data_IF_167239787014
#
_entry.id   IF_167239787014
#
_cell.length_a   1.000
_cell.length_b   1.000
_cell.length_c   1.000
_cell.angle_alpha   90.00
_cell.angle_beta   90.00
_cell.angle_gamma   90.00
#
_symmetry.space_group_name_H-M   'P 1'
#
loop_
_entity.id
_entity.type
_entity.pdbx_description
1 polymer ?
#
# COMPACT_ATOMS: atom_id res chain seq x y z
N UNK A 1 -9.56 -9.39 9.83
CA UNK A 1 -9.84 -8.32 8.62
C UNK A 1 -8.80 -7.38 9.16
N UNK A 2 -8.22 -6.26 8.36
CA UNK A 2 -7.09 -5.61 8.88
C UNK A 2 -8.01 -4.18 8.01
N UNK A 3 -7.58 -2.94 8.81
CA UNK A 3 -8.43 -1.74 8.66
C UNK A 3 -7.82 -0.70 8.94
N UNK A 4 -8.12 0.74 8.47
CA UNK A 4 -7.76 1.87 8.57
C UNK A 4 -8.47 2.47 10.09
N UNK A 5 -8.18 2.64 11.07
CA UNK A 5 -8.33 3.80 12.06
C UNK A 5 -7.52 4.80 12.03
N UNK A 6 -8.82 6.14 12.63
CA UNK A 6 -7.79 7.46 12.41
C UNK A 6 -8.43 7.74 14.33
N UNK A 7 -7.48 8.23 15.38
CA UNK A 7 -7.60 8.80 16.26
C UNK A 7 -8.10 10.27 16.33
N UNK A 8 -8.28 10.56 15.13
CA UNK A 8 -8.34 12.31 15.04
C UNK A 8 -7.15 13.09 14.40
N UNK A 9 -5.79 12.71 14.89
CA UNK A 9 -4.82 13.22 14.34
C UNK A 9 -3.63 12.08 13.21
N UNK A 10 -3.68 11.04 13.30
CA UNK A 10 -3.66 10.21 12.85
C UNK A 10 -4.11 8.64 12.22
N UNK A 11 -3.68 8.49 10.77
CA UNK A 11 -3.91 7.04 10.85
C UNK A 11 -3.39 6.19 11.50
N UNK A 12 -3.92 5.12 11.57
CA UNK A 12 -3.07 3.54 12.00
C UNK A 12 -3.65 2.06 11.41
N UNK A 13 -3.14 1.13 11.61
CA UNK A 13 -3.70 0.19 11.05
C UNK A 13 -4.25 -1.04 12.10
N UNK A 14 -5.76 -1.53 12.52
CA UNK A 14 -6.44 -2.00 12.99
C UNK A 14 -6.63 -3.29 12.43
N UNK A 15 -6.95 -4.18 13.47
CA UNK A 15 -7.36 -5.66 12.92
C UNK A 15 -9.05 -6.19 13.75
N UNK A 16 -9.65 -6.95 12.98
CA UNK A 16 -11.16 -7.51 13.90
C UNK A 16 -11.17 -8.96 12.97
N UNK A 17 -11.69 -9.39 14.22
CA UNK A 17 -11.93 -10.68 14.09
C UNK A 17 -14.06 -11.15 13.71
N UNK A 18 -14.09 -11.67 12.58
CA UNK A 18 -15.30 -12.45 12.84
C UNK A 18 -15.48 -13.84 12.60
N UNK A 19 -16.35 -14.31 13.07
CA UNK A 19 -16.60 -15.87 12.97
C UNK A 19 -17.23 -16.54 12.33
N UNK A 20 -18.06 -15.28 11.08
CA UNK A 20 -19.65 -15.24 10.19
C UNK A 20 -19.32 -14.26 9.37
N UNK A 21 -18.39 -13.42 9.41
CA UNK A 21 -18.35 -12.05 8.21
C UNK A 21 -19.42 -11.25 8.43
N UNK A 22 -20.38 -11.06 9.31
CA UNK A 22 -21.16 -9.93 9.33
C UNK A 22 -20.58 -9.67 11.00
N UNK A 23 -21.03 -9.97 11.74
CA UNK A 23 -20.61 -9.43 13.64
C UNK A 23 -19.02 -9.50 13.37
N UNK A 24 -18.50 -8.56 13.73
CA UNK A 24 -17.61 -8.42 13.87
C UNK A 24 -16.39 -7.63 15.60
N UNK A 25 -15.81 -7.76 15.90
CA UNK A 25 -15.15 -7.41 17.00
C UNK A 25 -13.69 -7.07 16.72
N UNK A 26 -13.14 -5.94 17.31
CA UNK A 26 -12.43 -5.35 16.84
C UNK A 26 -11.40 -6.15 18.26
N UNK A 27 -10.25 -6.73 17.43
CA UNK A 27 -8.59 -6.93 18.60
C UNK A 27 -8.59 -5.82 19.59
N UNK A 28 -8.14 -6.74 20.83
CA UNK A 28 -7.96 -5.96 21.87
C UNK A 28 -6.76 -4.40 21.63
N UNK A 29 -5.27 -5.72 20.96
CA UNK A 29 -4.15 -4.86 20.94
C UNK A 29 -4.21 -4.23 19.76
N UNK A 30 -5.48 -3.40 19.71
CA UNK A 30 -5.09 -2.62 18.30
C UNK A 30 -4.27 -1.20 18.43
N UNK A 31 -3.94 -0.07 17.99
CA UNK A 31 -3.17 -0.82 16.54
C UNK A 31 -2.46 -2.38 16.62
N UNK A 32 -2.33 -2.65 15.39
CA UNK A 32 -1.21 -3.68 15.09
C UNK A 32 -0.49 -3.51 14.39
N UNK A 33 -0.11 -2.63 13.70
CA UNK A 33 0.58 -1.43 13.22
C UNK A 33 0.90 -0.26 13.12
N UNK A 34 1.63 0.30 14.29
CA UNK A 34 1.25 1.44 14.71
C UNK A 34 1.93 2.52 13.61
N UNK A 35 1.91 4.10 13.38
CA UNK A 35 2.43 5.14 12.50
C UNK A 35 3.91 5.31 13.00
N UNK A 36 5.01 5.99 12.39
CA UNK A 36 6.13 6.15 13.45
C UNK A 36 5.85 7.82 13.09
N UNK A 37 7.40 8.22 13.54
CA UNK A 37 7.06 9.93 13.84
C UNK A 37 7.62 10.57 12.46
N UNK A 38 8.08 9.97 11.64
CA UNK A 38 9.08 11.03 10.18
C UNK A 38 8.01 10.67 8.90
N UNK A 39 8.15 9.74 7.87
CA UNK A 39 7.46 9.60 6.58
C UNK A 39 6.41 9.12 6.95
N UNK A 40 6.39 7.91 7.85
CA UNK A 40 5.01 7.49 8.18
C UNK A 40 4.09 7.69 9.92
N UNK A 41 4.25 9.05 9.89
CA UNK A 41 3.75 9.52 10.63
C UNK A 41 1.80 9.20 10.46
N UNK A 42 1.55 8.87 9.53
CA UNK A 42 -0.30 8.76 9.28
C UNK A 42 0.16 7.31 7.96
N UNK A 43 -0.32 6.00 8.79
CA UNK A 43 -0.43 5.14 7.61
C UNK A 43 -1.95 4.15 7.39
N UNK A 44 -1.61 3.52 6.43
CA UNK A 44 -2.97 3.06 5.84
C UNK A 44 -2.57 2.20 5.01
N UNK A 45 -3.86 2.42 3.99
CA UNK A 45 -3.98 0.81 2.72
C UNK A 45 -3.00 -0.43 2.94
N UNK A 46 -2.92 -0.73 3.99
CA UNK A 46 -1.75 -2.33 4.28
C UNK A 46 -2.52 -3.85 3.51
N UNK A 47 -1.64 -3.77 2.65
CA UNK A 47 -2.02 -5.08 1.56
C UNK A 47 -0.96 -5.99 2.33
N UNK A 48 -1.69 -7.13 2.83
CA UNK A 48 -1.07 -7.98 3.65
C UNK A 48 -1.32 -9.55 2.33
N UNK A 49 -0.03 -10.49 2.23
CA UNK A 49 -0.03 -11.71 1.85
C UNK A 49 1.03 -12.53 2.66
N UNK A 50 1.02 -13.73 2.39
CA UNK A 50 0.98 -14.64 3.09
C UNK A 50 2.39 -15.77 2.17
N UNK A 51 3.52 -15.36 2.56
CA UNK A 51 5.19 -15.70 2.11
C UNK A 51 4.94 -17.29 2.44
N UNK A 52 4.60 -18.46 2.20
CA UNK A 52 4.25 -20.21 2.08
C UNK A 52 5.68 -20.69 2.64
N UNK A 53 6.66 -19.90 1.85
CA UNK A 53 8.22 -20.54 2.04
C UNK A 53 8.65 -20.32 2.82
N UNK A 54 8.35 -18.50 3.62
CA UNK A 54 9.30 -18.45 4.87
C UNK A 54 8.56 -18.63 6.11
N UNK A 55 6.68 -18.73 5.80
CA UNK A 55 6.03 -19.02 6.99
C UNK A 55 5.46 -17.66 7.56
N UNK A 56 5.36 -16.72 6.75
CA UNK A 56 5.25 -15.47 7.51
C UNK A 56 4.56 -14.54 6.50
N UNK A 57 3.80 -13.57 7.05
CA UNK A 57 3.09 -12.40 6.70
C UNK A 57 3.43 -11.48 6.10
N UNK A 58 3.75 -10.49 5.09
CA UNK A 58 4.24 -9.76 4.69
C UNK A 58 3.30 -8.48 3.98
N UNK A 59 3.22 -7.43 4.72
CA UNK A 59 2.79 -6.59 4.56
C UNK A 59 3.09 -4.91 3.78
N UNK A 60 2.81 -4.72 2.51
CA UNK A 60 3.03 -3.33 1.98
C UNK A 60 2.05 -2.41 2.68
N UNK A 61 2.73 -0.77 2.54
CA UNK A 61 1.58 -0.14 3.17
C UNK A 61 2.19 1.35 3.05
N UNK A 62 1.04 2.04 2.94
CA UNK A 62 0.91 3.52 2.55
C UNK A 62 1.47 4.50 4.21
N UNK A 63 2.11 5.22 3.48
CA UNK A 63 2.58 6.54 4.73
C UNK A 63 3.14 7.50 4.45
N UNK A 64 2.83 8.65 4.73
CA UNK A 64 2.87 9.99 4.73
C UNK A 64 3.34 11.01 6.19
N UNK A 65 4.18 11.96 6.01
CA UNK A 65 4.47 12.75 7.04
C UNK A 65 3.60 13.88 7.53
N UNK A 66 3.85 14.19 8.60
CA UNK A 66 3.21 15.44 8.84
C UNK A 66 3.14 16.24 7.90
N UNK A 67 1.59 17.17 7.92
CA UNK A 67 2.15 18.60 6.70
C UNK A 67 1.67 17.65 5.40
N UNK A 68 1.35 16.33 5.00
CA UNK A 68 1.17 15.39 3.42
C UNK A 68 2.00 15.93 2.51
N UNK A 69 3.13 16.38 2.48
CA UNK A 69 3.89 16.71 1.47
C UNK A 69 4.10 15.58 0.38
N UNK A 70 4.03 14.49 0.96
CA UNK A 70 4.56 13.52 -0.26
C UNK A 70 3.37 11.70 0.47
N UNK A 71 3.42 10.63 -0.32
CA UNK A 71 3.34 9.38 0.38
C UNK A 71 4.16 8.33 -0.33
N UNK A 72 4.58 7.32 0.60
CA UNK A 72 5.23 6.58 -0.17
C UNK A 72 4.98 4.55 0.45
N UNK A 73 5.61 3.77 -0.16
CA UNK A 73 5.36 2.15 0.57
C UNK A 73 6.38 2.19 1.36
N UNK A 74 5.54 1.58 2.25
CA UNK A 74 6.65 0.45 3.57
C UNK A 74 6.34 -0.39 3.47
N UNK A 75 6.90 -1.46 3.98
CA UNK A 75 7.30 -2.98 3.98
C UNK A 75 7.24 -3.04 5.61
N UNK A 76 6.35 -4.33 6.21
CA UNK A 76 6.14 -4.87 7.25
C UNK A 76 6.26 -6.31 7.16
N UNK A 77 6.72 -7.12 8.31
CA UNK A 77 6.22 -8.24 8.12
C UNK A 77 5.54 -8.98 9.76
N UNK A 78 5.02 -9.71 9.55
CA UNK A 78 4.35 -10.54 10.57
C UNK A 78 4.33 -12.11 10.89
N UNK A 79 4.53 -12.68 11.37
CA UNK A 79 4.19 -14.11 11.97
C UNK A 79 2.88 -14.65 12.08
N UNK A 80 1.82 -13.77 12.68
CA UNK A 80 0.49 -14.11 13.11
C UNK A 80 -0.65 -13.07 12.55
N UNK A 81 -0.31 -11.74 11.74
CA UNK A 81 -1.12 -11.27 11.10
C UNK A 81 -1.43 -10.26 12.16
N UNK A 82 -1.00 -10.18 13.18
CA UNK A 82 -1.53 -9.34 14.39
C UNK A 82 -0.85 -8.40 14.98
N UNK A 83 0.24 -9.06 15.29
CA UNK A 83 2.06 -7.89 15.29
C UNK A 83 3.29 -8.03 14.29
N UNK A 84 3.11 -6.72 13.90
CA UNK A 84 3.87 -6.15 12.64
C UNK A 84 5.27 -5.64 12.72
N UNK A 85 6.39 -5.79 12.17
CA UNK A 85 7.40 -5.39 12.65
C UNK A 85 7.90 -4.69 10.91
N UNK A 86 8.14 -3.46 11.19
CA UNK A 86 8.13 -2.42 10.05
C UNK A 86 9.68 -2.87 9.68
N UNK A 87 10.15 -2.60 8.16
CA UNK A 87 10.99 -3.12 7.61
C UNK A 87 12.53 -2.07 8.07
N UNK A 88 13.46 -1.78 8.03
CA UNK A 88 14.36 -1.03 9.29
C UNK A 88 14.63 0.14 7.78
N UNK A 89 14.89 -0.12 6.84
CA UNK A 89 14.95 0.82 5.48
C UNK A 89 13.86 1.21 4.77
N UNK A 90 13.00 1.09 5.72
CA UNK A 90 11.58 1.67 4.99
C UNK A 90 11.91 3.52 4.67
N UNK A 91 11.24 3.87 3.78
CA UNK A 91 10.32 3.18 2.66
C UNK A 91 10.50 2.37 1.66
N UNK A 92 10.23 1.49 1.25
CA UNK A 92 10.57 0.36 0.02
C UNK A 92 10.32 1.30 -1.34
N UNK A 93 9.39 1.92 -1.52
CA UNK A 93 9.10 2.81 -2.78
C UNK A 93 9.35 4.41 -2.11
N UNK A 94 9.62 5.29 -3.12
CA UNK A 94 9.02 6.72 -2.98
C UNK A 94 8.46 6.90 -4.61
N UNK A 95 7.62 8.27 -4.05
CA UNK A 95 7.24 8.74 -5.51
C UNK A 95 8.61 9.20 -6.32
N UNK A 96 8.64 9.06 -7.82
CA UNK A 96 9.93 9.81 -8.82
C UNK A 96 9.93 11.30 -8.78
N UNK A 97 10.46 11.91 -8.91
CA UNK A 97 10.28 13.14 -9.37
C UNK A 97 10.53 13.62 -10.80
N UNK A 98 9.49 14.83 -11.35
CA UNK A 98 9.80 14.88 -12.50
C UNK A 98 8.81 13.98 -12.86
N UNK A 99 7.87 13.06 -12.52
CA UNK A 99 7.40 11.97 -13.13
C UNK A 99 5.41 11.78 -13.27
N UNK A 100 4.75 11.36 -13.34
CA UNK A 100 3.41 10.95 -13.42
C UNK A 100 2.84 10.45 -12.10
N UNK A 101 3.97 10.20 -11.19
CA UNK A 101 3.91 9.99 -9.87
C UNK A 101 4.59 10.61 -8.50
N UNK A 102 4.78 11.43 -9.17
CA UNK A 102 5.96 12.22 -8.47
C UNK A 102 5.72 12.96 -6.75
N UNK A 103 4.25 12.86 -6.85
CA UNK A 103 3.61 13.27 -4.79
C UNK A 103 3.54 12.09 -4.44
N UNK A 104 2.25 11.33 -5.00
CA UNK A 104 2.02 10.19 -3.99
C UNK A 104 2.11 9.08 -4.97
N UNK A 105 2.62 7.89 -4.01
CA UNK A 105 2.36 6.52 -4.52
C UNK A 105 1.48 5.54 -3.21
N UNK A 106 0.72 4.12 -3.93
CA UNK A 106 0.25 3.90 -2.68
C UNK A 106 -0.17 2.32 -3.13
N UNK A 107 -0.36 1.72 -2.57
CA UNK A 107 -0.14 0.09 -2.74
C UNK A 107 -0.74 -0.57 -3.00
N UNK A 108 -1.54 -0.93 -3.81
CA UNK A 108 -2.98 -1.25 -4.09
C UNK A 108 -3.25 -2.96 -4.15
N UNK A 109 -1.89 -3.55 -4.89
CA UNK A 109 -2.48 -5.74 -5.54
C UNK A 109 -0.91 -5.87 -5.77
N UNK A 110 -0.81 -6.88 -4.37
CA UNK A 110 0.42 -7.40 -5.01
C UNK A 110 0.18 -8.81 -5.58
N UNK A 111 0.91 -9.66 -6.83
CA UNK A 111 0.99 -10.89 -7.54
C UNK A 111 1.97 -11.33 -6.91
N UNK A 112 2.03 -12.97 -6.58
CA UNK A 112 3.30 -13.37 -6.32
C UNK A 112 3.15 -14.79 -7.32
N UNK A 113 4.52 -14.79 -8.30
CA UNK A 113 4.79 -15.87 -9.55
C UNK A 113 6.38 -16.31 -8.67
N UNK A 114 6.01 -17.13 -7.87
CA UNK A 114 7.95 -17.32 -7.66
C UNK A 114 7.97 -16.38 -6.39
N UNK A 115 9.81 -16.12 -6.90
CA UNK A 115 10.30 -15.46 -6.03
C UNK A 115 9.37 -13.39 -6.37
N UNK A 116 9.12 -13.84 -7.56
CA UNK A 116 9.06 -12.80 -8.30
C UNK A 116 7.74 -12.03 -7.67
N UNK A 117 7.75 -11.12 -7.31
CA UNK A 117 6.60 -10.01 -6.39
C UNK A 117 6.18 -8.86 -7.57
N UNK A 118 5.06 -8.60 -7.83
CA UNK A 118 4.56 -7.77 -9.04
C UNK A 118 3.16 -7.06 -8.14
N UNK A 119 3.71 -5.24 -7.60
CA UNK A 119 2.95 -4.45 -7.11
C UNK A 119 2.32 -3.47 -8.76
N UNK A 120 0.75 -3.77 -8.42
CA UNK A 120 0.25 -2.97 -8.94
C UNK A 120 -0.29 -1.23 -8.11
N UNK A 121 0.26 -0.42 -8.08
CA UNK A 121 0.09 0.55 -7.16
C UNK A 121 -0.44 1.44 -7.99
N UNK A 122 -0.90 2.60 -7.39
CA UNK A 122 -1.34 3.93 -7.65
C UNK A 122 -0.69 5.19 -7.54
N UNK A 123 0.09 5.92 -8.27
CA UNK A 123 0.85 6.96 -8.75
C UNK A 123 -0.42 8.23 -8.91
N UNK A 124 0.28 9.52 -8.47
CA UNK A 124 -0.30 10.43 -8.67
C UNK A 124 0.85 11.91 -8.98
N UNK A 125 1.06 12.97 -9.26
CA UNK A 125 1.69 13.48 -9.54
C UNK A 125 1.62 14.88 -9.68
N UNK A 126 0.25 15.43 -10.10
CA UNK A 126 -0.24 16.79 -10.83
C UNK A 126 -1.67 17.11 -10.16
N UNK A 127 -1.63 16.79 -9.06
CA UNK A 127 -2.97 16.11 -7.66
C UNK A 127 -4.23 16.30 -8.14
N UNK A 128 -4.51 16.02 -9.51
CA UNK A 128 -6.13 15.81 -9.66
C UNK A 128 -6.14 14.56 -10.44
N UNK A 129 -5.09 13.42 -10.99
CA UNK A 129 -5.44 12.21 -11.53
C UNK A 129 -4.84 10.75 -11.05
N UNK A 130 -4.81 10.22 -10.61
CA UNK A 130 -4.78 8.96 -10.25
C UNK A 130 -4.40 7.94 -11.18
N UNK A 131 -3.71 7.21 -11.16
CA UNK A 131 -3.17 6.39 -12.28
C UNK A 131 -2.38 5.29 -11.98
N UNK A 132 -2.65 4.00 -12.69
CA UNK A 132 -1.71 3.00 -12.03
C UNK A 132 -0.46 2.38 -12.80
N UNK A 133 0.04 2.37 -12.14
CA UNK A 133 1.56 1.60 -12.58
C UNK A 133 1.66 0.48 -12.03
N UNK A 134 2.73 -0.25 -12.36
CA UNK A 134 3.39 -1.71 -12.00
C UNK A 134 5.30 -1.67 -11.71
N UNK A 135 5.29 -1.86 -10.70
CA UNK A 135 6.32 -1.69 -10.08
C UNK A 135 6.93 -4.21 -10.02
N UNK A 136 8.17 -4.41 -9.50
CA UNK A 136 8.47 -5.78 -10.01
C UNK A 136 9.44 -6.17 -8.76
N UNK A 137 9.39 -6.55 -7.59
CA UNK A 137 10.37 -6.89 -6.97
C UNK A 137 10.89 -8.18 -6.48
N UNK A 138 11.96 -8.96 -5.96
CA UNK A 138 12.60 -9.90 -6.13
C UNK A 138 12.74 -10.72 -4.77
N UNK A 139 12.29 -9.45 -3.73
CA UNK A 139 12.79 -9.61 -2.12
C UNK A 139 11.70 -8.46 -1.66
N UNK A 140 11.01 -7.72 -1.85
CA UNK A 140 9.82 -6.64 -1.44
C UNK A 140 10.59 -5.67 -0.82
N UNK A 141 12.57 -5.12 -1.12
CA UNK A 141 13.05 -3.95 -1.00
C UNK A 141 13.34 -3.73 -1.82
N UNK A 142 14.14 -3.77 -3.21
CA UNK A 142 14.38 -3.61 -4.22
C UNK A 142 13.04 -3.89 -5.48
N UNK A 143 12.75 -2.24 -5.65
CA UNK A 143 11.15 -2.30 -6.48
C UNK A 143 11.83 -1.54 -7.97
N UNK A 144 11.77 -2.24 -8.91
CA UNK A 144 12.18 -1.55 -10.47
C UNK A 144 10.56 -1.25 -11.02
N UNK A 145 10.11 -0.28 -11.49
CA UNK A 145 9.15 0.10 -11.90
C UNK A 145 9.17 -0.35 -13.79
N UNK A 146 8.01 -0.86 -14.60
CA UNK A 146 7.43 -0.96 -15.92
C UNK A 146 8.11 0.86 -16.32
N UNK A 147 8.87 0.32 -17.87
CA UNK A 147 9.11 1.34 -18.52
C UNK A 147 8.21 2.18 -18.88
N UNK A 148 6.97 1.70 -19.16
CA UNK A 148 5.73 2.04 -19.75
C UNK A 148 4.92 2.53 -18.76
N UNK A 149 4.99 2.56 -17.56
CA UNK A 149 4.20 2.88 -16.57
C UNK A 149 3.70 4.91 -16.90
N UNK A 150 2.53 4.89 -16.73
CA UNK A 150 1.21 4.39 -16.59
C UNK A 150 0.74 3.68 -17.34
N UNK A 151 0.41 2.13 -16.93
CA UNK A 151 0.16 1.15 -17.49
C UNK A 151 -1.37 1.45 -17.94
N UNK A 152 -2.06 1.73 -16.89
CA UNK A 152 -3.71 2.54 -16.96
C UNK A 152 -3.47 3.98 -16.77
N UNK A 153 -4.08 5.02 -17.58
CA UNK A 153 -4.60 6.25 -17.07
C UNK A 153 -5.84 6.54 -17.41
N UNK A 154 -6.43 8.12 -17.12
CA UNK A 154 -7.60 8.37 -17.70
C UNK A 154 -8.19 8.40 -19.20
N UNK A 155 -9.25 8.29 -19.70
CA UNK A 155 -9.64 7.96 -20.71
C UNK A 155 -9.85 9.55 -21.59
N UNK A 156 -10.50 9.43 -22.22
CA UNK A 156 -10.88 10.91 -23.52
C UNK A 156 -11.76 11.72 -22.21
N UNK A 157 -12.18 13.10 -22.44
CA UNK A 157 -13.32 13.71 -22.18
C UNK A 157 -14.60 12.82 -22.28
N UNK A 158 -15.37 12.29 -21.08
CA UNK A 158 -16.72 12.01 -21.60
C UNK A 158 -16.48 10.58 -21.80
N UNK A 159 -15.89 9.82 -21.44
CA UNK A 159 -15.56 8.42 -20.72
C UNK A 159 -15.70 8.26 -19.14
N UNK A 160 -15.73 7.20 -19.08
CA UNK A 160 -16.55 6.86 -17.66
C UNK A 160 -14.85 6.95 -16.73
N UNK A 161 -13.74 6.71 -17.13
CA UNK A 161 -13.05 6.81 -16.32
C UNK A 161 -11.58 8.51 -16.81
N UNK A 162 -12.81 9.27 -17.36
CA UNK A 162 -12.00 10.88 -18.14
C UNK A 162 -11.27 10.92 -17.35
N UNK A 163 -11.28 10.94 -15.72
CA UNK A 163 -10.49 12.06 -14.58
C UNK A 163 -9.27 10.83 -13.82
N UNK A 164 -10.11 9.80 -13.42
CA UNK A 164 -9.21 8.82 -12.72
C UNK A 164 -9.20 7.48 -12.62
N UNK A 165 -8.50 6.78 -12.77
CA UNK A 165 -8.21 5.46 -12.71
C UNK A 165 -7.62 4.80 -11.71
N UNK A 166 -7.86 4.13 -11.11
CA UNK A 166 -7.83 3.45 -9.38
C UNK A 166 -8.01 2.19 -9.57
N UNK A 167 -7.79 2.13 -8.01
CA UNK A 167 -7.86 0.57 -7.09
C UNK A 167 -7.56 -0.84 -7.69
N UNK A 168 -6.63 -1.21 -8.57
CA UNK A 168 -6.26 -2.33 -9.02
C UNK A 168 -6.32 -3.56 -8.38
N UNK A 169 -7.68 -4.77 -8.63
CA UNK A 169 -8.26 -5.77 -8.25
C UNK A 169 -7.98 -7.12 -8.95
N UNK A 170 -7.81 -7.65 -8.57
CA UNK A 170 -7.78 -9.19 -9.57
C UNK A 170 -8.54 -10.26 -9.01
N UNK A 171 -9.55 -10.87 -9.54
CA UNK A 171 -10.28 -11.86 -9.01
C UNK A 171 -9.16 -13.18 -9.15
N UNK A 172 -8.92 -13.80 -8.42
CA UNK A 172 -8.12 -15.35 -8.56
C UNK A 172 -8.84 -16.18 -9.06
#
# INVERSE_FOLDING_TARGET
>A
MWYGGSDGTKLRIGYAESANGIVWTKHAGNPVLDAGPDWDYSISDLKVFYDGYRKQYNGLYYGRPVGYEYAAIGLATSLDGKVWTKYVGNPVMTPLPNSWEDYVISPKYVLMKGDLHILFYEGQGDFDRWRIGVAYSMNLVDWWRDARNPILGPGFPGDFDAETVADPLRSG
#
